data_IF_147816639133
#
_entry.id   IF_147816639133
#
_cell.length_a   1.000
_cell.length_b   1.000
_cell.length_c   1.000
_cell.angle_alpha   90.00
_cell.angle_beta   90.00
_cell.angle_gamma   90.00
#
_symmetry.space_group_name_H-M   'P 1'
#
loop_
_entity.id
_entity.type
_entity.pdbx_description
1 polymer ?
#
# COMPACT_ATOMS: atom_id res chain seq x y z
N UNK A 1 -17.78 17.08 -11.86
CA UNK A 1 -16.60 18.22 -12.32
C UNK A 1 -14.95 17.57 -11.77
N UNK A 2 -14.44 17.48 -13.03
CA UNK A 2 -12.97 16.83 -12.58
C UNK A 2 -12.66 17.53 -11.41
N UNK A 3 -12.09 16.67 -10.55
CA UNK A 3 -11.49 17.91 -9.07
C UNK A 3 -10.31 18.37 -9.71
N UNK A 4 -10.31 19.69 -8.42
CA UNK A 4 -8.69 20.78 -8.54
C UNK A 4 -7.72 19.74 -8.53
N UNK A 5 -7.81 19.15 -8.02
CA UNK A 5 -6.26 18.38 -7.81
C UNK A 5 -6.31 17.58 -8.52
N UNK A 6 -7.23 16.88 -9.58
CA UNK A 6 -6.58 16.46 -10.83
C UNK A 6 -5.96 17.28 -11.71
N UNK A 7 -6.60 18.47 -12.11
CA UNK A 7 -6.37 19.26 -13.09
C UNK A 7 -4.78 19.91 -12.28
N UNK A 8 -4.67 20.01 -11.44
CA UNK A 8 -3.39 20.65 -11.05
C UNK A 8 -2.39 19.19 -10.94
N UNK A 9 -2.65 17.95 -11.18
CA UNK A 9 -1.50 16.87 -11.50
C UNK A 9 -1.29 17.07 -12.61
N UNK A 10 -2.33 17.13 -13.66
CA UNK A 10 -2.21 16.73 -14.85
C UNK A 10 -1.52 18.08 -15.57
N UNK A 11 -1.41 19.10 -14.95
CA UNK A 11 -0.48 20.26 -15.59
C UNK A 11 0.95 20.23 -14.53
N UNK A 12 1.40 19.23 -13.62
CA UNK A 12 2.61 19.25 -12.96
C UNK A 12 3.52 18.23 -13.02
N UNK A 13 2.72 17.02 -13.80
CA UNK A 13 3.19 15.64 -14.09
C UNK A 13 2.80 14.67 -15.44
N UNK A 14 3.13 14.18 -15.80
CA UNK A 14 2.72 13.42 -16.57
C UNK A 14 1.76 12.45 -16.40
N UNK A 15 0.80 12.56 -15.88
CA UNK A 15 -0.52 12.28 -15.53
C UNK A 15 -1.49 11.87 -16.29
N UNK A 16 -2.03 10.83 -17.11
CA UNK A 16 -3.31 10.40 -17.61
C UNK A 16 -4.19 9.50 -16.90
N UNK A 17 -5.44 9.62 -16.94
CA UNK A 17 -6.55 9.42 -16.69
C UNK A 17 -6.80 8.02 -17.93
N UNK A 18 -7.12 6.97 -17.39
CA UNK A 18 -7.59 5.67 -18.41
C UNK A 18 -8.44 4.58 -17.65
N UNK A 19 -8.80 3.83 -18.73
CA UNK A 19 -9.24 2.56 -18.08
C UNK A 19 -8.54 0.97 -18.29
N UNK A 20 -8.07 0.11 -17.73
CA UNK A 20 -7.25 -0.87 -17.75
C UNK A 20 -8.43 -2.18 -17.38
N UNK A 21 -8.62 -2.88 -18.31
CA UNK A 21 -9.30 -3.98 -18.74
C UNK A 21 -8.70 -5.21 -18.48
N UNK A 22 -8.84 -5.52 -17.16
CA UNK A 22 -8.68 -7.02 -16.34
C UNK A 22 -9.24 -8.21 -16.91
N UNK A 23 -8.95 -8.59 -18.07
CA UNK A 23 -9.78 -9.77 -18.42
C UNK A 23 -8.77 -10.90 -18.20
N UNK A 24 -7.99 -11.23 -18.42
CA UNK A 24 -7.08 -12.38 -18.44
C UNK A 24 -6.24 -12.28 -19.80
N UNK A 25 -6.68 -11.60 -20.89
CA UNK A 25 -6.00 -11.62 -22.28
C UNK A 25 -4.42 -11.54 -21.96
N UNK A 26 -3.95 -10.55 -21.12
CA UNK A 26 -2.69 -10.03 -20.53
C UNK A 26 -2.32 -10.57 -19.50
N UNK A 27 -0.98 -11.10 -19.63
CA UNK A 27 -0.42 -11.39 -18.26
C UNK A 27 0.03 -10.49 -17.47
N UNK A 28 -0.90 -10.53 -16.47
CA UNK A 28 -1.39 -9.34 -15.31
C UNK A 28 -0.97 -10.09 -13.88
N UNK A 29 -0.31 -9.07 -13.52
CA UNK A 29 0.36 -8.99 -11.74
C UNK A 29 0.13 -7.59 -11.10
N UNK A 30 -0.17 -7.92 -9.95
CA UNK A 30 -0.51 -7.10 -8.84
C UNK A 30 0.28 -6.68 -8.30
N UNK A 31 1.50 -5.24 -8.13
CA UNK A 31 2.57 -5.57 -6.70
C UNK A 31 1.77 -4.30 -5.53
N UNK A 32 2.01 -4.84 -4.52
CA UNK A 32 1.65 -4.11 -3.18
C UNK A 32 2.72 -3.38 -2.54
N UNK A 33 2.95 -1.86 -2.52
CA UNK A 33 4.12 -1.65 -1.64
C UNK A 33 3.61 -1.37 -0.42
N UNK A 34 4.19 -1.18 0.24
CA UNK A 34 4.66 -0.70 1.51
C UNK A 34 3.28 -0.48 2.68
N UNK A 35 2.30 -1.81 2.26
CA UNK A 35 1.28 -1.60 3.27
C UNK A 35 1.33 -2.56 4.68
N UNK A 36 2.09 -2.25 5.26
CA UNK A 36 2.71 -2.64 6.37
C UNK A 36 1.62 -2.01 7.60
N UNK A 37 2.12 -2.76 8.66
CA UNK A 37 1.26 -2.53 10.09
C UNK A 37 2.14 -1.02 10.42
N UNK A 38 3.33 -0.46 10.32
CA UNK A 38 3.65 0.65 10.54
C UNK A 38 3.12 1.70 9.57
N UNK A 39 2.57 1.75 8.72
CA UNK A 39 2.28 2.53 8.09
C UNK A 39 0.30 2.84 7.89
N UNK A 40 -0.19 1.95 7.88
CA UNK A 40 -1.52 1.17 8.21
C UNK A 40 -2.28 0.91 9.33
N UNK A 41 -1.69 0.47 9.99
CA UNK A 41 -2.23 0.15 11.65
C UNK A 41 -2.03 1.25 12.78
N UNK A 42 -3.11 1.54 13.16
CA UNK A 42 -3.56 2.66 14.65
C UNK A 42 -2.65 2.40 15.78
N UNK A 43 -1.45 3.28 15.67
CA UNK A 43 -0.85 2.96 16.60
C UNK A 43 0.32 2.15 16.93
N UNK A 44 0.89 1.11 15.44
CA UNK A 44 1.23 -0.06 15.62
C UNK A 44 2.74 0.40 15.09
N UNK A 45 3.04 1.79 15.37
CA UNK A 45 4.34 2.06 14.71
C UNK A 45 4.62 4.02 14.91
N UNK A 46 5.74 3.95 14.82
CA UNK A 46 5.88 5.58 14.99
C UNK A 46 5.62 6.53 14.00
N UNK A 47 5.57 5.94 12.76
CA UNK A 47 5.30 6.56 11.07
C UNK A 47 3.24 5.97 11.18
N UNK A 48 2.55 5.11 12.17
CA UNK A 48 1.35 4.68 12.00
C UNK A 48 0.52 5.91 12.56
N UNK A 49 -0.96 6.03 12.00
CA UNK A 49 -1.85 6.88 12.20
C UNK A 49 -2.11 6.52 13.61
N UNK A 50 -2.24 7.95 14.52
CA UNK A 50 -2.40 7.78 15.66
C UNK A 50 -3.98 7.55 16.38
N UNK A 51 -4.56 7.83 15.16
CA UNK A 51 -6.02 7.62 15.46
C UNK A 51 -6.98 6.94 13.84
N UNK A 52 -7.87 6.75 14.06
CA UNK A 52 -8.43 6.38 12.68
C UNK A 52 -8.41 6.75 11.46
N UNK A 53 -8.16 6.60 10.40
CA UNK A 53 -7.62 7.48 9.13
C UNK A 53 -8.88 6.68 7.58
N UNK A 54 -9.88 7.65 7.39
CA UNK A 54 -10.68 6.92 6.28
C UNK A 54 -9.99 7.17 5.06
N UNK A 55 -8.71 7.58 4.87
CA UNK A 55 -8.09 7.74 3.42
C UNK A 55 -7.14 6.81 3.61
N UNK A 56 -6.51 6.45 4.95
CA UNK A 56 -5.63 4.44 4.53
C UNK A 56 -6.77 3.73 4.79
N UNK A 57 -7.73 3.44 5.80
CA UNK A 57 -8.46 2.33 5.53
C UNK A 57 -8.65 2.31 4.45
N UNK A 58 -9.16 3.32 3.64
CA UNK A 58 -10.16 3.19 2.30
C UNK A 58 -9.29 2.41 1.67
N UNK A 59 -8.33 3.23 1.36
CA UNK A 59 -6.92 2.28 0.71
C UNK A 59 -6.78 1.14 1.21
N UNK A 60 -6.45 0.63 2.19
CA UNK A 60 -6.38 -0.60 2.39
C UNK A 60 -7.36 -1.82 2.19
N UNK A 61 -8.76 -1.60 2.15
CA UNK A 61 -9.78 -1.88 1.81
C UNK A 61 -9.49 -2.00 0.30
N UNK A 62 -9.27 -0.96 -0.72
CA UNK A 62 -9.31 -1.11 -2.06
C UNK A 62 -8.06 -2.23 -2.51
N UNK A 63 -6.86 -1.87 -1.96
CA UNK A 63 -5.67 -2.77 -1.72
C UNK A 63 -5.95 -4.15 -1.60
N UNK A 64 -6.28 -4.88 -0.56
CA UNK A 64 -7.38 -6.30 0.15
C UNK A 64 -8.37 -6.53 -1.10
N UNK A 65 -9.28 -5.57 -1.76
CA UNK A 65 -10.20 -6.22 -2.79
C UNK A 65 -9.33 -6.63 -3.79
N UNK A 66 -8.54 -5.84 -4.29
CA UNK A 66 -7.75 -6.13 -5.56
C UNK A 66 -6.32 -7.30 -5.56
N UNK A 67 -6.07 -7.59 -4.46
CA UNK A 67 -5.51 -8.69 -4.09
C UNK A 67 -6.07 -10.22 -4.19
N UNK A 68 -7.38 -9.69 -3.62
CA UNK A 68 -8.49 -11.05 -3.45
C UNK A 68 -8.61 -11.50 -5.18
N UNK A 69 -9.27 -10.30 -5.46
CA UNK A 69 -9.18 -10.80 -7.34
C UNK A 69 -8.20 -11.37 -8.23
N UNK A 70 -7.31 -10.80 -7.54
CA UNK A 70 -5.79 -11.05 -8.29
C UNK A 70 -5.71 -13.27 -8.15
N UNK A 71 -5.24 -13.06 -6.41
CA UNK A 71 -5.70 -14.46 -5.52
C UNK A 71 -6.60 -15.52 -6.85
N UNK A 72 -7.73 -15.40 -6.52
CA UNK A 72 -8.84 -16.14 -6.70
C UNK A 72 -8.46 -16.11 -8.55
N UNK A 73 -7.81 -15.93 -9.30
CA UNK A 73 -7.42 -15.77 -10.83
C UNK A 73 -6.45 -16.75 -10.39
N UNK A 74 -5.53 -16.51 -9.52
CA UNK A 74 -4.14 -17.55 -9.77
C UNK A 74 -3.46 -16.35 -10.28
N UNK A 75 -3.88 -15.38 -10.24
CA UNK A 75 -2.68 -14.29 -11.01
C UNK A 75 -1.37 -13.54 -9.82
N UNK A 76 -0.34 -13.27 -10.66
CA UNK A 76 0.75 -13.08 -9.56
C UNK A 76 0.35 -12.03 -8.58
N UNK A 77 0.72 -11.75 -7.09
CA UNK A 77 0.82 -11.08 -6.43
C UNK A 77 1.85 -10.79 -5.58
N UNK A 78 2.25 -9.88 -5.49
CA UNK A 78 4.13 -9.57 -5.29
C UNK A 78 3.54 -8.74 -4.29
N UNK A 79 4.42 -8.51 -2.84
CA UNK A 79 4.58 -7.11 -2.58
C UNK A 79 6.09 -7.05 -1.67
N UNK A 80 5.93 -5.82 -1.97
CA UNK A 80 7.19 -5.06 -1.40
C UNK A 80 7.01 -4.88 0.23
N UNK A 81 7.70 -5.06 1.16
CA UNK A 81 7.36 -4.57 2.84
C UNK A 81 8.47 -3.88 3.02
N UNK A 82 8.46 -1.77 4.00
CA UNK A 82 9.21 -1.58 3.48
C UNK A 82 9.99 -2.15 5.37
N UNK A 83 11.21 -2.07 5.64
CA UNK A 83 11.59 -2.55 6.60
C UNK A 83 13.54 -2.27 6.73
N UNK A 84 13.70 -2.15 8.00
CA UNK A 84 14.33 -1.53 8.23
C UNK A 84 15.38 -2.51 9.16
N UNK A 85 16.78 -2.45 9.12
CA UNK A 85 17.80 -2.86 9.93
C UNK A 85 17.70 -2.07 11.17
N UNK A 86 17.80 -2.38 12.92
CA UNK A 86 17.84 -1.30 13.28
C UNK A 86 19.24 -0.70 13.81
N UNK A 87 20.50 -1.14 13.07
CA UNK A 87 21.88 -0.64 13.19
C UNK A 87 21.79 -0.19 12.02
N UNK A 88 20.69 0.39 11.20
CA UNK A 88 20.89 1.33 9.96
C UNK A 88 19.92 2.38 10.30
N UNK A 89 19.86 3.51 11.44
CA UNK A 89 18.70 4.29 11.01
C UNK A 89 18.37 5.18 9.62
N UNK A 90 17.33 5.99 9.53
CA UNK A 90 17.37 6.77 8.66
C UNK A 90 16.82 8.21 8.63
N UNK A 91 17.81 9.20 9.56
CA UNK A 91 17.09 10.39 9.55
C UNK A 91 16.58 11.02 8.46
N UNK A 92 15.76 11.82 8.67
CA UNK A 92 14.97 12.21 9.90
C UNK A 92 14.24 11.49 10.40
N UNK A 93 13.92 10.28 9.93
CA UNK A 93 12.63 9.26 10.39
C UNK A 93 13.01 8.90 11.67
N UNK A 94 11.82 8.49 12.45
CA UNK A 94 12.17 7.71 13.25
C UNK A 94 12.49 6.53 13.49
N UNK A 95 12.50 5.20 14.78
CA UNK A 95 13.02 3.96 14.38
C UNK A 95 11.68 3.42 13.76
N UNK A 96 11.49 2.93 12.78
CA UNK A 96 10.05 2.44 12.11
C UNK A 96 10.32 1.13 11.28
N UNK A 97 9.42 0.39 10.86
CA UNK A 97 9.22 -1.15 10.28
C UNK A 97 10.76 -1.82 10.49
N UNK A 98 10.61 -1.68 11.87
CA UNK A 98 12.37 -2.93 11.98
C UNK A 98 11.72 -4.19 11.59
N UNK A 99 12.80 -4.88 10.86
CA UNK A 99 12.74 -5.96 10.62
C UNK A 99 12.69 -7.18 11.87
N UNK A 100 11.39 -7.67 11.35
CA UNK A 100 10.66 -9.31 12.47
C UNK A 100 9.65 -8.62 13.59
N UNK A 101 9.91 -7.38 13.24
CA UNK A 101 8.81 -6.54 14.03
C UNK A 101 7.15 -6.49 13.51
N UNK A 102 6.44 -6.37 14.46
CA UNK A 102 4.66 -6.33 13.58
C UNK A 102 4.55 -5.51 13.19
N UNK A 103 5.29 -4.35 13.36
CA UNK A 103 5.52 -2.82 12.35
C UNK A 103 6.30 -3.18 10.55
N UNK A 104 6.79 -4.08 10.44
CA UNK A 104 7.49 -4.29 9.19
C UNK A 104 6.56 -5.43 8.59
N UNK A 105 5.40 -5.89 9.31
CA UNK A 105 4.89 -7.32 8.57
C UNK A 105 3.70 -6.65 8.02
N UNK A 106 3.07 -7.19 7.11
CA UNK A 106 1.65 -6.97 5.87
C UNK A 106 0.69 -6.36 6.59
N UNK A 107 -0.12 -5.39 6.39
CA UNK A 107 -1.25 -5.32 7.18
C UNK A 107 -2.00 -6.63 7.27
N UNK A 108 -2.63 -6.56 8.45
CA UNK A 108 -3.55 -7.67 9.26
C UNK A 108 -4.26 -8.22 8.53
N UNK A 109 -5.16 -7.42 7.28
CA UNK A 109 -6.35 -7.87 6.30
C UNK A 109 -6.43 -8.50 5.48
N UNK A 110 -4.83 -8.46 5.23
CA UNK A 110 -4.28 -9.48 4.50
C UNK A 110 -3.70 -10.55 4.70
N UNK A 111 -3.98 -11.22 5.99
CA UNK A 111 -4.69 -12.49 6.60
C UNK A 111 -5.13 -13.45 5.78
N UNK A 112 -4.62 -14.84 4.98
CA UNK A 112 -5.56 -15.68 4.51
C UNK A 112 -5.97 -15.08 2.96
N UNK A 113 -5.28 -14.07 2.37
CA UNK A 113 -5.24 -13.94 0.68
C UNK A 113 -4.38 -15.24 0.68
#
# INVERSE_FOLDING_TARGET
MVSTTLQLLKNELPFYEGSLLLNGDDKTGIVLVDVVNGFCTVCDGNLAPRQPDEQISSMVDESVKLAKAFSEKQWPVFAFLDSHHPDIPEPPYPSHCIIGTPESSMKYSFIGL
#
